data_IF_180417902754
#
_entry.id   IF_180417902754
#
_cell.length_a   1.000
_cell.length_b   1.000
_cell.length_c   1.000
_cell.angle_alpha   90.00
_cell.angle_beta   90.00
_cell.angle_gamma   90.00
#
_symmetry.space_group_name_H-M   'P 1'
#
loop_
_entity.id
_entity.type
_entity.pdbx_description
1 polymer ?
#
# COMPACT_ATOMS: atom_id res chain seq x y z
N UNK A 1 26.90 -16.59 10.64
CA UNK A 1 25.88 -16.79 10.36
C UNK A 1 24.95 -15.97 11.33
N UNK A 2 24.13 -14.86 11.36
CA UNK A 2 22.97 -14.30 12.05
C UNK A 2 21.57 -14.62 11.69
N UNK A 3 21.76 -15.46 10.49
CA UNK A 3 20.14 -15.67 9.50
C UNK A 3 19.35 -16.49 10.65
N UNK A 4 17.98 -16.50 10.27
CA UNK A 4 17.42 -17.22 11.55
C UNK A 4 17.37 -19.06 10.36
N UNK A 5 16.59 -18.50 8.89
CA UNK A 5 17.17 -19.83 8.11
C UNK A 5 17.82 -19.89 7.20
N UNK A 6 18.41 -20.30 6.71
CA UNK A 6 19.21 -20.59 5.62
C UNK A 6 19.09 -22.14 5.03
N UNK A 7 19.07 -22.10 3.41
CA UNK A 7 19.12 -22.82 2.10
C UNK A 7 19.75 -22.25 1.42
N UNK A 8 20.85 -23.14 1.26
CA UNK A 8 21.84 -23.45 0.00
C UNK A 8 20.81 -23.49 -1.25
N UNK A 9 19.80 -24.15 -1.61
CA UNK A 9 18.96 -23.83 -2.41
C UNK A 9 17.33 -23.21 -2.52
N UNK A 10 16.49 -23.94 -1.80
CA UNK A 10 15.37 -23.95 -1.59
C UNK A 10 14.43 -23.91 -0.05
N UNK A 11 13.81 -22.60 0.49
CA UNK A 11 13.66 -22.79 1.68
C UNK A 11 11.64 -22.94 1.28
N UNK A 12 11.52 -23.81 1.98
CA UNK A 12 10.03 -24.37 1.69
C UNK A 12 9.22 -24.18 2.92
N UNK A 13 8.92 -22.88 3.26
CA UNK A 13 7.99 -23.10 4.79
C UNK A 13 6.84 -23.49 4.36
N UNK A 14 6.52 -24.91 4.63
CA UNK A 14 5.10 -25.52 4.26
C UNK A 14 4.53 -26.07 5.79
N UNK A 15 4.86 -25.72 6.93
CA UNK A 15 4.06 -25.91 8.23
C UNK A 15 4.73 -24.96 9.21
N UNK A 16 3.77 -25.01 10.21
CA UNK A 16 4.04 -24.43 11.51
C UNK A 16 3.46 -22.81 11.90
N UNK A 17 4.20 -22.48 13.13
CA UNK A 17 4.16 -21.45 13.55
C UNK A 17 5.32 -20.89 13.61
N UNK A 18 6.10 -19.62 12.67
CA UNK A 18 7.27 -19.17 12.78
C UNK A 18 7.76 -17.90 13.88
N UNK A 19 8.33 -17.74 14.21
CA UNK A 19 8.70 -16.93 15.12
C UNK A 19 10.39 -16.60 15.23
N UNK A 20 10.59 -15.28 14.69
CA UNK A 20 12.15 -15.12 14.27
C UNK A 20 13.05 -14.06 14.62
N UNK A 21 13.59 -13.72 15.76
CA UNK A 21 14.56 -12.64 15.71
C UNK A 21 16.34 -12.43 15.23
N UNK A 22 16.47 -11.63 14.74
CA UNK A 22 17.49 -11.86 14.07
C UNK A 22 18.34 -10.89 14.04
N UNK A 23 19.94 -10.67 13.91
CA UNK A 23 20.45 -9.45 14.28
C UNK A 23 19.93 -8.53 15.34
N UNK A 24 19.11 -8.69 16.28
CA UNK A 24 18.57 -8.08 17.45
C UNK A 24 17.64 -7.08 16.86
N UNK A 25 17.22 -7.64 16.17
CA UNK A 25 15.61 -7.06 14.93
C UNK A 25 16.12 -5.89 14.78
N UNK A 26 14.87 -5.24 13.95
CA UNK A 26 14.94 -4.25 12.86
C UNK A 26 15.24 -2.93 12.97
N UNK A 27 15.72 -3.00 15.02
CA UNK A 27 16.01 -1.58 15.38
C UNK A 27 17.31 -1.36 15.37
N UNK A 28 18.18 -2.37 15.06
CA UNK A 28 19.42 -2.16 14.97
C UNK A 28 20.09 -2.57 13.22
N UNK A 29 21.14 -1.71 13.60
CA UNK A 29 22.02 -1.33 12.34
C UNK A 29 23.23 -2.16 12.48
N UNK A 30 23.32 -2.49 11.63
CA UNK A 30 24.27 -3.55 11.25
C UNK A 30 26.08 -2.64 11.62
N UNK A 31 26.60 -3.68 11.70
CA UNK A 31 28.38 -2.59 11.82
C UNK A 31 29.03 -2.52 10.29
N UNK A 32 28.83 -3.88 9.30
CA UNK A 32 29.54 -4.18 8.15
C UNK A 32 28.16 -4.43 7.07
N UNK A 33 28.71 -4.09 6.22
CA UNK A 33 27.47 -4.37 5.16
C UNK A 33 27.71 -6.14 4.53
N UNK A 34 28.79 -6.55 4.98
CA UNK A 34 28.73 -8.27 4.62
C UNK A 34 28.14 -8.73 5.75
N UNK A 35 27.76 -8.05 7.00
CA UNK A 35 27.06 -8.89 8.33
C UNK A 35 25.73 -9.13 7.79
N UNK A 36 25.28 -10.93 7.30
CA UNK A 36 23.98 -11.49 7.06
C UNK A 36 23.24 -11.69 8.33
N UNK A 37 21.80 -10.93 8.33
CA UNK A 37 21.30 -11.18 9.76
C UNK A 37 19.57 -11.13 9.41
N UNK A 38 19.39 -11.91 8.40
CA UNK A 38 18.00 -12.20 7.21
C UNK A 38 17.14 -13.11 8.40
N UNK A 39 15.89 -13.08 8.41
CA UNK A 39 14.83 -13.57 8.57
C UNK A 39 15.00 -14.96 8.12
N UNK A 40 14.33 -15.24 6.88
CA UNK A 40 15.19 -16.61 6.14
C UNK A 40 15.70 -15.99 4.68
N UNK A 41 16.77 -17.07 4.16
CA UNK A 41 17.43 -16.98 3.46
C UNK A 41 17.74 -18.08 2.39
N UNK A 42 17.78 -17.89 1.01
CA UNK A 42 18.07 -18.95 -0.15
C UNK A 42 18.35 -18.57 -1.21
N UNK A 43 19.17 -19.43 -1.32
CA UNK A 43 20.43 -19.21 -2.94
C UNK A 43 19.61 -19.43 -3.55
N UNK A 44 18.03 -20.00 -4.12
CA UNK A 44 16.95 -20.19 -4.93
C UNK A 44 16.05 -19.28 -4.85
N UNK A 45 14.88 -20.40 -4.12
CA UNK A 45 14.03 -20.06 -3.84
C UNK A 45 13.14 -19.86 -2.42
N UNK A 46 12.51 -19.12 -2.21
CA UNK A 46 11.95 -19.25 -0.72
C UNK A 46 10.63 -19.15 -1.12
N UNK A 47 9.68 -20.34 -0.63
CA UNK A 47 8.16 -20.37 -1.16
C UNK A 47 7.36 -20.23 0.63
N UNK A 48 6.63 -19.87 0.45
CA UNK A 48 5.51 -19.65 2.02
C UNK A 48 4.44 -19.40 1.41
N UNK A 49 3.95 -21.06 1.92
CA UNK A 49 2.49 -21.65 2.05
C UNK A 49 1.47 -20.97 3.35
N UNK A 50 0.50 -21.01 3.30
CA UNK A 50 -0.61 -20.51 4.15
C UNK A 50 -0.61 -20.83 5.85
N UNK A 51 0.60 -19.75 6.11
CA UNK A 51 1.44 -19.98 7.40
C UNK A 51 1.44 -18.96 8.21
N UNK A 52 1.50 -19.14 9.64
CA UNK A 52 1.97 -17.77 10.46
C UNK A 52 2.81 -17.36 10.71
N UNK A 53 3.82 -16.10 10.02
CA UNK A 53 5.00 -16.13 10.72
C UNK A 53 5.30 -14.32 11.03
N UNK A 54 6.01 -14.28 12.57
CA UNK A 54 6.43 -13.20 12.99
C UNK A 54 7.58 -13.25 12.74
N UNK A 55 8.26 -12.37 12.46
CA UNK A 55 9.75 -11.99 11.88
C UNK A 55 10.14 -10.53 11.93
N UNK A 56 10.95 -10.44 13.09
CA UNK A 56 11.91 -9.35 13.24
C UNK A 56 13.31 -9.25 13.00
N UNK A 57 13.80 -8.57 12.04
CA UNK A 57 15.39 -8.97 11.26
C UNK A 57 15.99 -7.46 11.63
N UNK A 58 17.19 -7.96 11.08
CA UNK A 58 18.09 -6.70 11.61
C UNK A 58 18.69 -6.26 9.88
N UNK A 59 18.25 -7.37 9.31
CA UNK A 59 18.38 -6.95 7.70
C UNK A 59 17.42 -7.53 7.29
N UNK A 60 17.24 -7.76 6.07
CA UNK A 60 16.01 -8.56 5.06
C UNK A 60 14.99 -9.38 6.04
N UNK A 61 13.92 -9.57 5.99
CA UNK A 61 12.83 -10.62 6.45
C UNK A 61 13.02 -11.63 5.98
N UNK A 62 12.68 -11.73 4.15
CA UNK A 62 12.90 -12.97 3.24
C UNK A 62 14.08 -11.96 2.45
N UNK A 63 14.93 -12.58 1.91
CA UNK A 63 16.15 -12.16 0.97
C UNK A 63 16.42 -13.71 -0.25
N UNK A 64 16.05 -13.86 -1.08
CA UNK A 64 15.93 -14.81 -2.53
C UNK A 64 17.45 -14.29 -3.73
N UNK A 65 18.11 -14.98 -3.77
CA UNK A 65 19.00 -15.07 -4.58
C UNK A 65 18.27 -15.42 -6.79
N UNK A 66 16.67 -15.25 -6.26
CA UNK A 66 15.92 -15.72 -8.02
C UNK A 66 14.55 -15.41 -7.41
N UNK A 67 13.99 -16.27 -6.45
CA UNK A 67 12.64 -15.59 -6.39
C UNK A 67 11.76 -16.30 -5.02
N UNK A 68 10.55 -15.11 -4.25
CA UNK A 68 10.41 -15.24 -3.68
C UNK A 68 9.05 -15.22 -4.02
N UNK A 69 8.06 -16.10 -3.48
CA UNK A 69 6.89 -16.61 -3.60
C UNK A 69 5.95 -16.90 -2.00
N UNK A 70 5.26 -15.95 -2.15
CA UNK A 70 4.03 -16.23 -0.93
C UNK A 70 2.23 -16.47 -1.53
N UNK A 71 2.11 -17.62 -1.30
CA UNK A 71 1.09 -17.91 -1.69
C UNK A 71 -0.26 -17.92 -0.85
N UNK A 72 0.04 -17.38 0.65
CA UNK A 72 -0.68 -17.40 1.23
C UNK A 72 -0.16 -17.13 3.19
N UNK A 73 -0.66 -16.82 4.36
CA UNK A 73 -0.59 -17.00 5.20
C UNK A 73 -0.67 -15.63 5.92
N UNK A 74 -0.54 -15.16 7.25
CA UNK A 74 -0.56 -14.51 8.00
C UNK A 74 0.96 -14.49 8.47
N UNK A 75 1.49 -13.07 7.84
CA UNK A 75 2.99 -12.28 7.79
C UNK A 75 3.15 -10.97 8.64
N UNK A 76 3.41 -10.83 10.01
CA UNK A 76 3.74 -9.65 10.77
C UNK A 76 5.25 -9.37 10.44
N UNK A 77 5.64 -8.57 9.74
CA UNK A 77 6.87 -8.31 9.58
C UNK A 77 8.08 -6.81 10.12
N UNK A 78 9.06 -6.84 10.82
CA UNK A 78 9.64 -5.87 10.88
C UNK A 78 11.37 -6.04 10.79
N UNK A 79 12.13 -4.93 9.79
CA UNK A 79 13.22 -5.66 9.05
C UNK A 79 13.85 -4.08 9.48
N UNK A 80 14.88 -4.37 9.58
CA UNK A 80 16.29 -2.70 9.11
C UNK A 80 16.46 -2.63 7.47
N UNK A 81 16.13 -3.46 6.96
CA UNK A 81 16.65 -3.67 5.43
C UNK A 81 15.20 -3.55 4.70
N UNK A 82 15.18 -4.77 4.11
CA UNK A 82 13.87 -5.23 3.15
C UNK A 82 13.00 -6.40 3.76
N UNK A 83 11.68 -6.19 3.76
CA UNK A 83 10.74 -7.09 3.83
C UNK A 83 10.49 -8.38 2.85
N UNK A 84 10.46 -8.22 1.73
CA UNK A 84 10.21 -9.27 0.90
C UNK A 84 11.31 -8.67 -0.29
N UNK A 85 12.14 -9.55 -0.49
CA UNK A 85 13.06 -9.56 -1.31
C UNK A 85 13.53 -10.73 -2.34
N UNK A 86 13.35 -10.24 -3.35
CA UNK A 86 13.97 -11.27 -4.51
C UNK A 86 15.04 -10.95 -5.52
N UNK A 87 16.37 -11.18 -5.94
CA UNK A 87 16.68 -10.60 -6.84
C UNK A 87 15.49 -10.32 -8.43
N UNK A 88 15.27 -11.36 -8.58
CA UNK A 88 14.63 -11.63 -10.09
C UNK A 88 13.16 -11.24 -9.82
N UNK A 89 12.37 -12.32 -8.45
CA UNK A 89 10.84 -12.29 -8.86
C UNK A 89 10.08 -11.92 -7.25
N UNK A 90 9.47 -10.96 -6.93
CA UNK A 90 8.66 -11.03 -5.51
C UNK A 90 7.18 -11.39 -5.77
N UNK A 91 7.07 -12.40 -5.86
CA UNK A 91 5.44 -12.93 -6.17
C UNK A 91 4.23 -13.09 -4.76
N UNK A 92 3.83 -11.86 -4.33
CA UNK A 92 2.23 -12.19 -3.69
C UNK A 92 0.94 -12.91 -4.34
N UNK A 93 0.48 -13.81 -3.32
CA UNK A 93 -0.78 -14.66 -4.31
C UNK A 93 -2.20 -14.34 -3.67
N UNK A 94 -1.93 -14.54 -2.04
CA UNK A 94 -2.95 -14.34 -1.24
C UNK A 94 -2.32 -14.17 -0.16
N UNK A 95 -3.10 -14.20 1.19
CA UNK A 95 -2.52 -13.72 2.91
C UNK A 95 -2.67 -12.20 3.19
N UNK A 96 -2.68 -12.12 4.63
CA UNK A 96 -2.35 -10.97 5.32
C UNK A 96 -1.17 -10.67 5.96
N UNK A 97 -0.57 -10.13 4.93
CA UNK A 97 0.78 -9.38 5.34
C UNK A 97 0.87 -7.42 5.58
N UNK A 98 1.66 -7.63 6.57
CA UNK A 98 1.77 -6.28 7.85
C UNK A 98 3.35 -5.94 7.90
N UNK A 99 3.67 -5.13 7.28
CA UNK A 99 5.53 -4.72 7.15
C UNK A 99 5.33 -3.56 8.41
N UNK A 100 5.35 -3.37 9.17
CA UNK A 100 5.25 -2.37 9.98
C UNK A 100 6.58 -1.69 10.40
N UNK A 101 7.67 -2.27 9.46
CA UNK A 101 8.68 -1.25 9.32
C UNK A 101 10.05 -1.92 8.28
N UNK A 102 10.51 -1.36 7.52
CA UNK A 102 11.47 -1.57 6.51
C UNK A 102 11.94 -0.65 5.70
N UNK A 103 12.92 -0.65 5.36
CA UNK A 103 13.95 -0.03 4.35
C UNK A 103 13.34 0.05 2.94
N UNK A 104 12.90 -1.08 1.83
CA UNK A 104 11.82 -1.06 1.15
C UNK A 104 10.75 -2.24 1.55
N UNK A 105 9.53 -2.00 1.29
CA UNK A 105 8.55 -3.00 1.28
C UNK A 105 8.60 -3.98 0.70
N UNK A 106 8.38 -4.41 -0.82
CA UNK A 106 8.56 -5.12 -1.52
C UNK A 106 9.64 -4.92 -2.09
N UNK A 107 10.59 -5.51 -2.83
CA UNK A 107 11.70 -5.37 -3.76
C UNK A 107 11.36 -6.97 -4.53
N UNK A 108 12.35 -6.49 -6.59
CA UNK A 108 12.45 -7.20 -7.03
C UNK A 108 12.52 -7.07 -8.20
N UNK A 109 13.14 -7.55 -9.16
CA UNK A 109 13.41 -6.96 -10.57
C UNK A 109 11.55 -6.49 -11.10
N UNK A 110 11.12 -8.33 -11.32
CA UNK A 110 9.64 -8.37 -11.28
C UNK A 110 8.72 -8.34 -9.72
N UNK A 111 7.93 -7.20 -9.20
CA UNK A 111 6.74 -7.51 -8.74
C UNK A 111 5.98 -7.80 -9.29
N UNK A 112 4.96 -8.92 -8.36
CA UNK A 112 3.82 -9.31 -8.33
C UNK A 112 2.85 -9.54 -7.71
N UNK A 113 1.64 -8.20 -7.68
CA UNK A 113 0.29 -8.26 -6.31
C UNK A 113 -0.66 -8.93 -7.07
N UNK A 114 -0.87 -10.29 -6.67
CA UNK A 114 -2.49 -11.29 -7.71
C UNK A 114 -3.61 -11.24 -6.56
N UNK A 115 -2.84 -10.94 -4.93
CA UNK A 115 -3.99 -11.00 -4.13
C UNK A 115 -4.03 -10.62 -2.66
N UNK A 116 -4.47 -10.76 -1.55
CA UNK A 116 -3.97 -10.58 0.01
C UNK A 116 -4.33 -9.41 0.33
N UNK A 117 -3.94 -9.15 1.57
CA UNK A 117 -4.02 -7.72 2.20
C UNK A 117 -2.90 -7.40 2.50
N UNK A 118 -2.39 -6.07 2.03
CA UNK A 118 -0.86 -5.74 2.18
C UNK A 118 -0.70 -4.24 2.57
N UNK A 119 -0.19 -4.43 4.07
CA UNK A 119 0.16 -3.01 4.70
C UNK A 119 1.81 -2.62 4.86
N UNK A 120 1.59 -1.69 4.68
CA UNK A 120 3.40 -1.81 4.07
C UNK A 120 3.66 -0.53 4.31
N UNK A 121 4.72 -0.32 5.45
CA UNK A 121 5.48 0.70 6.00
C UNK A 121 7.00 0.55 5.41
N UNK A 122 7.22 1.69 5.00
CA UNK A 122 8.99 1.46 4.91
C UNK A 122 9.64 3.34 4.91
N UNK A 123 10.81 3.29 4.74
CA UNK A 123 11.65 4.11 5.41
C UNK A 123 11.92 4.99 3.99
N UNK A 124 12.03 4.05 2.98
CA UNK A 124 12.59 4.39 1.38
C UNK A 124 11.75 4.25 0.90
N UNK A 125 11.36 3.34 -0.55
CA UNK A 125 10.34 2.82 -1.03
C UNK A 125 9.15 1.78 -0.69
N UNK A 126 7.79 1.94 -0.74
CA UNK A 126 6.65 1.22 -0.24
C UNK A 126 6.99 -0.05 -1.31
N UNK A 127 7.00 0.19 -2.43
CA UNK A 127 7.04 -1.04 -3.85
C UNK A 127 8.08 -0.71 -4.65
N UNK A 128 9.38 -1.31 -4.42
CA UNK A 128 10.22 -1.30 -5.91
C UNK A 128 10.19 -2.17 -6.76
N UNK A 129 9.94 -1.80 -8.07
CA UNK A 129 10.32 -2.64 -9.31
C UNK A 129 11.76 -2.53 -9.56
N UNK A 130 12.68 -2.99 -9.23
CA UNK A 130 14.14 -2.92 -9.91
C UNK A 130 15.24 -3.82 -9.61
N UNK A 131 16.30 -4.13 -10.34
CA UNK A 131 17.03 -4.94 -10.68
C UNK A 131 17.72 -4.58 -11.63
N UNK A 132 19.05 -5.74 -11.81
CA UNK A 132 20.04 -5.15 -13.26
C UNK A 132 19.48 -5.41 -14.52
N UNK A 133 18.51 -5.99 -14.68
CA UNK A 133 18.41 -6.87 -15.95
C UNK A 133 17.08 -5.21 -16.39
N UNK A 134 16.55 -5.72 -17.57
CA UNK A 134 15.77 -4.93 -18.56
C UNK A 134 14.35 -4.38 -18.10
N UNK A 135 13.68 -5.65 -17.45
CA UNK A 135 12.11 -6.22 -17.11
C UNK A 135 11.58 -5.76 -15.93
N UNK A 136 12.01 -4.58 -15.37
CA UNK A 136 11.86 -3.81 -14.12
C UNK A 136 10.39 -2.92 -13.76
N UNK A 137 9.28 -4.66 -13.90
CA UNK A 137 7.96 -3.98 -14.10
C UNK A 137 7.37 -4.89 -12.96
N UNK A 138 6.29 -3.95 -12.72
CA UNK A 138 5.21 -3.92 -10.92
C UNK A 138 4.19 -4.37 -11.79
N UNK A 139 3.50 -5.59 -11.31
CA UNK A 139 1.99 -6.20 -11.85
C UNK A 139 0.93 -6.30 -10.48
N UNK A 140 0.15 -5.43 -10.36
CA UNK A 140 -1.30 -4.88 -9.89
C UNK A 140 -2.29 -5.98 -10.25
N UNK A 141 -2.26 -7.21 -9.71
CA UNK A 141 -3.32 -8.21 -11.01
C UNK A 141 -4.38 -8.37 -10.02
N UNK A 142 -4.38 -7.87 -8.55
CA UNK A 142 -5.81 -7.75 -7.47
C UNK A 142 -5.24 -7.23 -6.12
N UNK A 143 -6.03 -8.12 -4.96
CA UNK A 143 -5.96 -7.38 -4.16
C UNK A 143 -5.63 -6.53 -3.41
N UNK A 144 -5.70 -5.71 -1.98
CA UNK A 144 -5.90 -4.73 -1.20
C UNK A 144 -4.26 -4.53 -0.68
N UNK A 145 -4.09 -3.82 -1.42
CA UNK A 145 -2.55 -3.12 -1.12
C UNK A 145 -2.43 -1.07 -0.33
N UNK A 146 -2.32 -1.21 0.74
CA UNK A 146 -1.94 -0.01 1.66
C UNK A 146 -0.44 -0.09 1.87
N UNK A 147 -0.26 1.19 1.28
CA UNK A 147 1.67 1.59 1.60
C UNK A 147 1.73 2.91 2.23
N UNK A 148 2.20 3.24 3.44
CA UNK A 148 2.95 4.36 3.58
C UNK A 148 4.41 4.37 3.81
N UNK A 149 4.84 5.39 2.60
CA UNK A 149 6.58 5.10 2.39
C UNK A 149 6.79 6.29 2.51
N UNK A 150 8.12 6.56 2.95
CA UNK A 150 8.88 7.63 2.78
C UNK A 150 9.44 8.55 1.68
N UNK A 151 9.96 7.54 1.13
CA UNK A 151 11.04 7.65 -0.22
C UNK A 151 9.28 6.99 -1.58
N UNK A 152 9.63 6.80 -2.29
CA UNK A 152 8.71 6.38 -3.14
C UNK A 152 7.22 5.77 -2.73
N UNK A 153 6.03 5.83 -3.27
CA UNK A 153 5.04 5.17 -2.94
C UNK A 153 5.32 3.39 -3.30
N UNK A 154 4.94 3.96 -5.03
CA UNK A 154 5.46 2.90 -5.59
C UNK A 154 6.53 3.37 -6.39
N UNK A 155 7.62 2.15 -6.94
CA UNK A 155 8.04 2.78 -8.14
C UNK A 155 9.00 1.68 -8.99
N UNK A 156 8.92 1.58 -9.99
CA UNK A 156 9.53 1.16 -11.28
C UNK A 156 10.13 1.42 -12.32
N UNK A 157 11.56 1.08 -12.51
CA UNK A 157 12.77 1.11 -13.18
C UNK A 157 11.98 1.15 -14.85
N UNK A 158 11.03 0.69 -15.12
CA UNK A 158 10.32 -0.01 -16.34
C UNK A 158 8.95 0.79 -15.77
N UNK A 159 8.07 -0.54 -15.88
CA UNK A 159 6.28 -0.23 -15.88
C UNK A 159 5.64 -0.61 -15.02
N UNK A 160 4.67 -0.07 -14.56
CA UNK A 160 4.05 -0.29 -13.80
C UNK A 160 2.42 -0.78 -14.33
N UNK A 161 1.79 -2.35 -14.31
CA UNK A 161 0.54 -2.63 -14.95
C UNK A 161 -0.10 -3.07 -14.30
N UNK A 162 -1.62 -2.10 -13.65
CA UNK A 162 -2.26 -2.24 -13.08
C UNK A 162 -3.68 -3.16 -13.82
N UNK A 163 -3.66 -4.20 -13.01
CA UNK A 163 -5.40 -5.04 -13.89
C UNK A 163 -6.16 -4.74 -12.80
N UNK A 164 -6.30 -4.98 -11.48
CA UNK A 164 -7.49 -4.89 -10.97
C UNK A 164 -7.00 -4.61 -9.40
N UNK A 165 -7.72 -5.20 -8.38
CA UNK A 165 -7.52 -4.28 -7.17
C UNK A 165 -7.66 -3.16 -6.34
N UNK A 166 -7.34 -3.09 -5.22
CA UNK A 166 -7.47 -1.64 -4.51
C UNK A 166 -5.95 -1.29 -4.36
N UNK A 167 -5.37 -0.17 -4.46
CA UNK A 167 -4.29 0.63 -4.25
C UNK A 167 -4.23 1.62 -3.50
N UNK A 168 -4.07 1.47 -2.51
CA UNK A 168 -3.48 3.08 -1.10
C UNK A 168 -2.16 3.63 -0.79
N UNK A 169 -1.52 4.79 -1.46
CA UNK A 169 -0.29 5.07 -1.57
C UNK A 169 -0.40 6.42 -0.59
N UNK A 170 0.28 6.44 0.42
CA UNK A 170 0.61 7.72 1.28
C UNK A 170 1.96 8.08 1.42
N UNK A 171 2.57 8.77 0.13
CA UNK A 171 3.55 8.74 0.24
C UNK A 171 3.98 9.65 -1.12
N UNK A 172 5.37 10.66 -1.36
CA UNK A 172 6.39 11.16 -0.26
C UNK A 172 5.52 12.64 0.43
N UNK A 173 6.33 12.91 1.27
CA UNK A 173 6.00 14.73 1.70
C UNK A 173 6.98 15.57 1.04
N UNK A 174 8.32 14.58 1.06
CA UNK A 174 9.43 15.84 -0.39
C UNK A 174 9.32 15.77 -1.29
N UNK A 175 9.83 16.61 -2.48
CA UNK A 175 9.68 16.82 -3.95
C UNK A 175 10.70 16.30 -4.53
N UNK A 176 11.63 14.67 -4.27
CA UNK A 176 12.77 14.42 -4.52
C UNK A 176 12.30 12.90 -5.02
N UNK A 177 10.70 12.36 -4.14
CA UNK A 177 9.98 11.12 -5.11
C UNK A 177 9.09 11.79 -5.16
N UNK A 178 8.11 10.66 -5.74
CA UNK A 178 6.44 10.49 -6.37
C UNK A 178 5.55 9.35 -5.36
N UNK A 179 4.42 10.02 -5.75
CA UNK A 179 3.57 8.71 -5.02
C UNK A 179 3.83 7.72 -5.62
N UNK A 180 3.62 7.70 -6.85
CA UNK A 180 3.91 6.95 -8.22
C UNK A 180 5.13 7.25 -8.68
N UNK A 181 6.23 6.61 -9.00
CA UNK A 181 6.95 6.67 -9.67
C UNK A 181 7.36 5.63 -11.14
N UNK A 182 7.63 6.13 -12.13
CA UNK A 182 7.79 4.88 -13.21
C UNK A 182 8.94 5.64 -14.04
N UNK A 183 9.60 4.62 -15.02
CA UNK A 183 10.24 5.21 -15.83
C UNK A 183 9.66 5.25 -17.30
N UNK A 184 8.74 3.77 -17.83
CA UNK A 184 8.27 3.40 -18.96
C UNK A 184 6.75 3.83 -18.83
N UNK A 185 6.02 3.38 -18.24
CA UNK A 185 4.70 3.91 -18.13
C UNK A 185 3.97 3.19 -17.04
N UNK A 186 2.53 4.01 -16.44
CA UNK A 186 1.93 3.37 -15.79
C UNK A 186 0.01 2.92 -16.47
N UNK A 187 0.21 1.56 -16.57
CA UNK A 187 -0.90 1.40 -17.55
C UNK A 187 -1.95 0.56 -16.44
N UNK A 188 -3.40 1.31 -16.55
CA UNK A 188 -4.43 1.15 -15.42
C UNK A 188 -5.95 0.69 -16.30
N UNK A 189 -5.40 -0.49 -16.30
CA UNK A 189 -6.73 -1.76 -17.10
C UNK A 189 -8.27 -2.14 -16.10
N UNK A 190 -8.26 -1.38 -14.64
CA UNK A 190 -9.46 -1.97 -14.10
C UNK A 190 -8.47 -1.61 -12.37
N UNK A 191 -9.67 -2.15 -11.71
CA UNK A 191 -9.12 -1.28 -10.05
C UNK A 191 -9.77 -0.30 -9.27
N UNK A 192 -9.11 -0.06 -7.90
CA UNK A 192 -8.63 1.69 -7.79
C UNK A 192 -7.84 1.72 -7.20
N UNK A 193 -7.04 2.44 -7.35
CA UNK A 193 -6.06 3.35 -6.69
C UNK A 193 -5.92 4.76 -7.00
N UNK A 194 -5.74 4.72 -5.46
CA UNK A 194 -5.36 6.16 -4.70
C UNK A 194 -3.78 6.63 -4.65
N UNK A 195 -3.60 7.58 -4.70
CA UNK A 195 -2.03 7.42 -4.40
C UNK A 195 -1.68 9.65 -4.11
N UNK A 196 -1.26 9.56 -2.77
CA UNK A 196 -1.04 11.19 -2.31
C UNK A 196 0.35 11.22 -1.80
N UNK A 197 0.32 11.95 -2.49
CA UNK A 197 2.25 12.89 -1.92
C UNK A 197 2.70 13.97 -2.47
N UNK A 198 3.95 14.12 -2.61
CA UNK A 198 4.34 15.87 -3.02
C UNK A 198 3.73 16.20 -3.99
N UNK A 199 3.99 17.30 -4.72
CA UNK A 199 3.92 17.82 -6.23
C UNK A 199 4.89 17.98 -6.84
N UNK A 200 6.22 17.81 -6.58
CA UNK A 200 7.26 17.84 -7.19
C UNK A 200 7.31 16.81 -8.63
N UNK A 201 7.59 15.73 -8.01
CA UNK A 201 7.42 14.13 -8.70
C UNK A 201 6.29 13.62 -9.03
N UNK A 202 5.10 14.21 -8.43
CA UNK A 202 4.27 13.77 -8.79
C UNK A 202 3.29 13.42 -10.03
N UNK A 203 3.02 11.85 -10.28
CA UNK A 203 3.13 11.40 -11.28
C UNK A 203 1.82 10.11 -11.43
N UNK A 204 0.74 10.50 -12.68
CA UNK A 204 -0.14 9.07 -12.73
C UNK A 204 -0.52 8.44 -13.47
N UNK A 205 -1.79 7.96 -13.79
CA UNK A 205 -1.32 6.20 -15.06
C UNK A 205 -1.52 7.55 -16.54
N UNK A 206 -0.44 6.38 -17.54
CA UNK A 206 0.13 7.17 -18.64
C UNK A 206 -1.18 7.05 -19.82
N UNK A 207 -0.85 7.86 -20.64
CA UNK A 207 -1.86 8.35 -21.50
C UNK A 207 -1.69 6.38 -22.36
N UNK A 208 -2.88 5.94 -22.32
CA UNK A 208 -3.40 4.73 -22.61
C UNK A 208 -4.06 3.74 -22.25
N UNK A 209 -3.62 4.08 -20.54
CA UNK A 209 -4.85 3.09 -19.54
C UNK A 209 -6.08 3.16 -20.20
N UNK A 210 -6.93 1.78 -20.15
CA UNK A 210 -8.46 1.53 -20.48
C UNK A 210 -9.21 2.29 -19.46
N UNK A 211 -9.03 2.72 -18.40
CA UNK A 211 -9.51 3.58 -16.99
C UNK A 211 -8.88 4.73 -17.30
N UNK A 212 -10.02 5.58 -16.56
CA UNK A 212 -9.94 6.79 -16.83
C UNK A 212 -9.16 7.46 -15.51
N UNK A 213 -7.79 8.72 -15.72
CA UNK A 213 -7.23 8.72 -14.24
C UNK A 213 -7.24 10.02 -13.73
N UNK A 214 -7.28 10.95 -12.87
CA UNK A 214 -6.90 12.06 -12.05
C UNK A 214 -6.02 12.56 -12.00
N UNK A 215 -4.85 13.50 -12.37
CA UNK A 215 -3.70 13.76 -11.21
C UNK A 215 -4.23 15.46 -10.78
N UNK A 216 -4.22 15.72 -9.58
CA UNK A 216 -4.74 17.16 -9.00
C UNK A 216 -3.16 17.48 -7.93
N UNK A 217 -2.67 18.05 -8.70
CA UNK A 217 -1.88 19.09 -7.71
C UNK A 217 -2.66 20.72 -7.06
N UNK A 218 -2.34 20.72 -5.61
CA UNK A 218 -2.67 21.59 -4.69
C UNK A 218 -1.93 22.93 -4.71
N UNK A 219 -2.60 23.95 -4.67
CA UNK A 219 -1.63 25.26 -4.56
C UNK A 219 -0.76 25.13 -3.51
N UNK A 220 -1.39 24.39 -2.69
CA UNK A 220 -0.81 24.00 -1.32
C UNK A 220 -0.98 22.98 -0.24
N UNK A 221 -0.05 22.66 0.61
CA UNK A 221 0.33 20.82 0.94
C UNK A 221 -1.10 21.21 1.92
N UNK A 222 -1.39 20.51 2.11
CA UNK A 222 -2.84 19.69 3.25
C UNK A 222 -2.34 18.85 4.50
N UNK A 223 -2.58 18.91 5.65
CA UNK A 223 -2.75 18.34 6.64
C UNK A 223 -2.74 17.13 6.72
N UNK A 224 -2.02 15.80 7.03
CA UNK A 224 -2.62 14.56 6.99
C UNK A 224 -3.93 14.59 7.85
N UNK A 225 -5.29 13.76 7.41
CA UNK A 225 -6.52 12.96 7.85
C UNK A 225 -7.20 14.10 7.31
N UNK A 226 -6.74 15.38 6.51
CA UNK A 226 -7.84 16.14 5.87
C UNK A 226 -8.44 15.18 4.99
N UNK A 227 -9.68 15.23 4.49
CA UNK A 227 -10.15 14.04 3.81
C UNK A 227 -10.61 14.92 2.03
N UNK A 228 -10.22 13.81 1.26
CA UNK A 228 -10.93 14.33 -0.20
C UNK A 228 -11.99 13.18 -0.09
N UNK A 229 -12.77 14.01 -0.72
CA UNK A 229 -14.30 13.86 -1.27
C UNK A 229 -14.17 14.09 -2.85
N UNK A 230 -14.58 13.17 -3.74
CA UNK A 230 -14.22 13.34 -4.96
C UNK A 230 -16.64 12.74 -4.98
N UNK A 231 -17.03 13.75 -5.94
CA UNK A 231 -18.19 13.43 -6.05
C UNK A 231 -18.62 13.59 -7.46
N UNK A 232 -19.22 12.98 -8.67
CA UNK A 232 -20.18 13.26 -9.78
C UNK A 232 -21.08 14.56 -9.77
N UNK A 233 -21.49 14.80 -10.97
CA UNK A 233 -22.81 16.09 -11.04
C UNK A 233 -23.82 15.43 -10.51
N UNK A 234 -24.13 14.00 -10.23
CA UNK A 234 -25.20 13.86 -9.13
C UNK A 234 -25.14 14.18 -7.98
N UNK A 235 -23.86 14.72 -7.36
CA UNK A 235 -23.71 14.63 -5.85
C UNK A 235 -23.31 13.40 -5.13
N UNK A 236 -22.91 12.04 -6.41
CA UNK A 236 -22.76 10.84 -6.25
C UNK A 236 -20.97 10.42 -5.28
N UNK A 237 -21.29 9.48 -4.48
CA UNK A 237 -19.86 9.93 -3.99
C UNK A 237 -19.05 9.09 -4.07
N UNK A 238 -17.69 9.02 -4.74
CA UNK A 238 -16.75 8.46 -6.03
C UNK A 238 -15.82 7.97 -5.40
N UNK A 239 -14.86 9.01 -4.44
CA UNK A 239 -14.25 8.92 -3.52
C UNK A 239 -14.41 9.55 -2.26
N UNK A 240 -13.49 8.67 -0.90
CA UNK A 240 -13.78 9.00 0.38
C UNK A 240 -12.16 8.90 1.20
N UNK A 241 -10.93 9.60 0.90
CA UNK A 241 -9.85 9.07 1.01
C UNK A 241 -9.49 9.78 2.20
N UNK A 242 -8.68 9.64 3.26
CA UNK A 242 -8.43 9.88 4.56
C UNK A 242 -6.57 9.80 4.28
N UNK A 243 -5.72 10.69 4.00
CA UNK A 243 -4.26 10.67 3.52
C UNK A 243 -3.42 10.06 5.15
N UNK A 244 -2.74 9.46 5.35
CA UNK A 244 -2.23 9.13 6.57
C UNK A 244 -1.11 9.98 6.83
N UNK A 245 -0.48 10.98 5.63
CA UNK A 245 0.56 11.47 5.60
C UNK A 245 0.28 13.34 5.32
N UNK A 246 1.09 14.23 5.05
CA UNK A 246 0.73 15.32 4.52
C UNK A 246 0.96 15.33 3.15
N UNK A 247 0.22 16.12 2.31
CA UNK A 247 0.02 15.76 0.72
C UNK A 247 -0.06 16.76 0.19
N UNK A 248 0.56 16.94 -1.45
CA UNK A 248 -0.21 18.16 -1.89
C UNK A 248 -0.53 17.87 -2.95
N UNK A 249 -0.47 16.66 -3.82
CA UNK A 249 -1.03 15.78 -4.91
C UNK A 249 -1.97 13.81 -4.61
N UNK A 250 -2.70 14.13 -5.41
CA UNK A 250 -3.77 13.26 -5.04
C UNK A 250 -3.72 12.87 -6.72
N UNK A 251 -3.30 11.34 -7.47
CA UNK A 251 -3.83 10.65 -8.23
C UNK A 251 -4.42 9.58 -7.65
N UNK A 252 -5.10 9.47 -8.74
CA UNK A 252 -6.43 8.47 -8.31
C UNK A 252 -7.29 8.14 -9.76
N UNK A 253 -7.53 6.45 -9.86
CA UNK A 253 -8.39 6.10 -10.91
C UNK A 253 -9.40 4.98 -10.50
N UNK A 254 -10.83 5.43 -10.63
CA UNK A 254 -11.33 4.03 -10.38
C UNK A 254 -12.29 3.62 -12.08
N UNK A 255 -12.82 2.98 -12.03
CA UNK A 255 -14.23 2.43 -12.98
C UNK A 255 -15.37 3.83 -12.71
N UNK A 256 -15.77 4.44 -11.99
CA UNK A 256 -16.33 5.62 -11.73
C UNK A 256 -15.64 6.90 -12.42
N UNK A 257 -15.04 7.00 -12.80
CA UNK A 257 -14.23 8.07 -13.57
C UNK A 257 -14.79 7.79 -15.55
N UNK A 258 -15.38 8.71 -15.70
CA UNK A 258 -15.72 8.72 -17.15
C UNK A 258 -15.42 10.35 -17.88
N UNK A 259 -14.63 9.81 -19.11
CA UNK A 259 -14.51 11.00 -19.61
C UNK A 259 -15.17 11.98 -20.21
N UNK A 260 -15.08 12.95 -20.08
CA UNK A 260 -16.02 14.64 -20.02
C UNK A 260 -16.97 14.65 -19.33
N UNK A 261 -17.05 13.98 -18.11
CA UNK A 261 -17.92 14.40 -17.03
C UNK A 261 -17.27 15.11 -15.97
N UNK A 262 -18.36 16.26 -15.06
CA UNK A 262 -17.54 17.18 -14.02
C UNK A 262 -17.72 16.60 -12.87
N UNK A 263 -16.58 16.87 -11.98
CA UNK A 263 -16.08 16.04 -10.83
C UNK A 263 -16.25 17.19 -9.58
N UNK A 264 -16.60 17.11 -8.89
CA UNK A 264 -16.49 18.13 -7.32
C UNK A 264 -15.63 17.91 -6.36
N UNK A 265 -14.23 18.69 -6.44
CA UNK A 265 -13.37 18.09 -5.12
C UNK A 265 -13.42 18.72 -3.94
N UNK A 266 -13.46 18.44 -3.05
CA UNK A 266 -14.38 18.67 -1.53
C UNK A 266 -12.87 18.34 -0.16
N UNK A 267 -12.49 19.37 0.46
CA UNK A 267 -11.52 18.71 1.41
C UNK A 267 -12.11 19.49 2.39
N UNK A 268 -12.29 18.14 3.52
CA UNK A 268 -12.65 17.99 4.52
C UNK A 268 -11.43 18.21 5.47
N UNK A 269 -11.56 18.63 6.55
CA UNK A 269 -11.20 18.62 7.84
C UNK A 269 -12.16 17.76 9.01
N UNK A 270 -11.81 16.37 9.39
CA UNK A 270 -13.09 15.77 9.82
C UNK A 270 -13.09 16.79 11.51
N UNK A 271 -14.39 17.43 11.58
CA UNK A 271 -14.82 18.20 12.83
C UNK A 271 -14.94 16.87 13.74
N UNK A 272 -13.89 16.45 14.90
CA UNK A 272 -14.43 15.68 15.99
C UNK A 272 -15.33 16.38 16.58
N UNK A 273 -16.57 15.89 17.06
CA UNK A 273 -17.81 16.45 17.26
C UNK A 273 -17.76 15.12 18.59
N UNK A 274 -17.43 15.88 19.76
CA UNK A 274 -17.68 15.01 21.01
C UNK A 274 -19.11 15.23 21.33
N UNK A 275 -19.99 14.07 21.61
CA UNK A 275 -21.24 14.21 22.14
C UNK A 275 -21.26 14.18 23.59
N UNK A 276 -20.83 15.36 24.12
CA UNK A 276 -20.79 15.74 25.31
C UNK A 276 -22.06 15.44 26.17
N UNK A 277 -23.23 15.11 26.01
CA UNK A 277 -24.44 14.45 26.35
C UNK A 277 -25.34 13.67 25.88
N UNK A 278 -25.77 12.36 25.71
CA UNK A 278 -26.62 11.79 25.22
C UNK A 278 -27.65 12.19 26.39
N UNK A 279 -28.86 13.26 26.36
CA UNK A 279 -29.66 13.07 27.22
C UNK A 279 -31.04 12.19 25.50
N UNK A 280 -31.64 11.54 26.26
CA UNK A 280 -32.79 10.86 26.03
C UNK A 280 -34.04 12.05 25.96
N UNK A 281 -33.81 12.69 24.92
CA UNK A 281 -34.73 13.07 24.67
C UNK A 281 -35.74 12.30 24.21
N UNK A 282 -37.08 11.70 25.16
CA UNK A 282 -38.02 11.01 24.84
C UNK A 282 -39.46 12.45 24.42
N UNK A 283 -39.55 12.84 23.56
CA UNK A 283 -40.51 13.88 23.36
C UNK A 283 -41.81 12.55 23.14
N UNK A 284 -43.05 12.62 24.35
CA UNK A 284 -44.11 12.00 24.03
C UNK A 284 -44.98 12.90 23.48
N UNK A 285 -45.22 12.55 21.98
CA UNK A 285 -46.32 13.13 20.88
C UNK A 285 -47.55 13.22 22.03
N UNK A 286 -48.21 14.29 22.24
CA UNK A 286 -49.42 14.18 22.95
C UNK A 286 -50.93 13.72 22.29
N UNK A 287 -51.36 12.89 22.37
CA UNK A 287 -52.32 11.94 22.03
C UNK A 287 -53.62 12.76 21.37
N UNK A 288 -53.68 13.13 19.92
CA UNK A 288 -54.48 13.83 19.03
C UNK A 288 -55.56 12.72 19.55
N UNK A 289 -56.67 13.29 20.11
CA UNK A 289 -58.02 12.44 20.19
C UNK A 289 -59.13 13.66 19.54
N UNK A 290 -59.09 13.24 18.14
CA UNK A 290 -60.84 13.17 17.51
C UNK A 290 -61.91 12.86 18.47
N UNK A 291 -62.35 13.93 18.72
CA UNK A 291 -63.87 13.95 19.06
C UNK A 291 -64.83 14.43 17.28
N UNK A 292 -65.32 13.76 17.16
CA UNK A 292 -66.70 14.00 16.16
C UNK A 292 -67.63 14.22 17.54
N UNK A 293 -68.43 15.36 16.95
CA UNK A 293 -70.40 15.16 17.60
C UNK A 293 -70.72 16.37 16.33
N UNK A 294 -71.56 16.11 15.61
CA UNK A 294 -72.23 16.77 15.02
C UNK A 294 -73.20 17.14 15.74
N UNK A 295 -73.94 18.51 15.51
CA UNK A 295 -75.12 19.21 15.81
C UNK A 295 -75.15 19.92 17.73
#
# INVERSE_FOLDING_TARGET
MNDGIQAESDALIASGIIDITTGGGSSVVLGDDTDSAKGIKAETYIIVDDRTLTIDSADDTFNSNDALVINGGTLNLATGDDALHADNSTAIYDGTITVTKSYEGIEGAIVIIAGGTNKITSSDDGINAAGDDFDNTMYIVGGYTAVTASGDGIDANGSIIMINGTLLVNSPTNNGNGAVDYDDSFTVNGGTFVATGSSGMAQTASQGSAQNALLIKFNSSKQANTLINISDSSGTNILTFAPSKTYQSLAFSSSDLTEGETYTIALRVPKRMGITQMQRTVEEQPTLRLQYLTL
#
